data_IF_946600110627
#
_entry.id   IF_946600110627
#
_cell.length_a   1.000
_cell.length_b   1.000
_cell.length_c   1.000
_cell.angle_alpha   90.00
_cell.angle_beta   90.00
_cell.angle_gamma   90.00
#
_symmetry.space_group_name_H-M   'P 1'
#
loop_
_entity.id
_entity.type
_entity.pdbx_description
1 polymer ?
#
# COMPACT_ATOMS: atom_id res chain seq x y z
N UNK A 1 24.51 18.45 -20.54
CA UNK A 1 23.37 18.17 -19.22
C UNK A 1 22.61 17.07 -18.98
N UNK A 2 23.09 15.93 -18.82
CA UNK A 2 21.82 14.63 -18.66
C UNK A 2 20.71 15.01 -17.63
N UNK A 3 19.49 15.63 -18.26
CA UNK A 3 18.50 15.28 -17.16
C UNK A 3 18.53 14.27 -16.45
N UNK A 4 18.16 13.78 -15.24
CA UNK A 4 17.62 12.27 -15.13
C UNK A 4 16.36 12.06 -15.33
N UNK A 5 16.32 11.07 -15.87
CA UNK A 5 14.39 10.99 -16.35
C UNK A 5 13.95 10.71 -14.62
N UNK A 6 14.62 9.85 -14.03
CA UNK A 6 14.01 9.49 -12.93
C UNK A 6 14.98 10.03 -11.53
N UNK A 7 13.99 10.36 -10.63
CA UNK A 7 14.99 10.75 -9.38
C UNK A 7 15.21 9.49 -8.11
N UNK A 8 14.55 8.28 -8.58
CA UNK A 8 14.58 7.21 -7.86
C UNK A 8 14.55 5.98 -8.87
N UNK A 9 15.49 4.56 -8.39
CA UNK A 9 15.71 3.62 -9.22
C UNK A 9 14.53 2.88 -10.10
N UNK A 10 13.74 2.39 -9.57
CA UNK A 10 12.47 1.55 -10.01
C UNK A 10 11.44 2.28 -10.24
N UNK A 11 10.93 3.54 -9.76
CA UNK A 11 9.49 3.85 -9.89
C UNK A 11 9.15 4.51 -11.26
N UNK A 12 10.54 5.27 -12.01
CA UNK A 12 10.91 5.75 -13.08
C UNK A 12 9.82 7.67 -12.49
N UNK A 13 10.30 8.38 -11.32
CA UNK A 13 9.18 8.81 -10.90
C UNK A 13 10.37 10.38 -10.47
N UNK A 14 9.96 11.33 -10.83
CA UNK A 14 10.58 12.32 -9.94
C UNK A 14 9.70 13.25 -8.89
N UNK A 15 10.55 14.14 -8.09
CA UNK A 15 9.69 14.66 -6.80
C UNK A 15 8.98 16.08 -7.72
N UNK A 16 8.52 16.32 -8.32
CA UNK A 16 7.64 17.13 -9.29
C UNK A 16 6.67 16.21 -9.75
N UNK A 17 6.80 15.11 -10.00
CA UNK A 17 5.56 14.44 -10.43
C UNK A 17 4.41 14.18 -9.62
N UNK A 18 5.35 14.18 -8.09
CA UNK A 18 4.13 14.11 -7.18
C UNK A 18 3.58 14.90 -6.86
N UNK A 19 4.09 16.10 -7.14
CA UNK A 19 3.24 17.84 -6.82
C UNK A 19 3.16 18.13 -5.39
N UNK A 20 3.95 17.50 -4.90
CA UNK A 20 3.52 17.49 -3.42
C UNK A 20 2.82 16.73 -2.40
N UNK A 21 2.00 15.67 -2.82
CA UNK A 21 1.82 14.73 -2.13
C UNK A 21 2.65 13.70 -1.27
N UNK A 22 1.87 13.69 0.09
CA UNK A 22 2.44 12.78 1.46
C UNK A 22 2.07 11.97 1.27
N UNK A 23 0.79 11.06 0.97
CA UNK A 23 0.29 10.18 1.09
C UNK A 23 0.39 9.60 0.07
N UNK A 24 0.32 7.78 0.00
CA UNK A 24 -0.07 7.10 -1.23
C UNK A 24 -0.74 6.03 -0.89
N UNK A 25 -1.41 5.58 -1.79
CA UNK A 25 -2.61 4.53 -1.38
C UNK A 25 -1.88 3.35 -2.65
N UNK A 26 -1.75 2.16 -1.90
CA UNK A 26 -0.64 0.99 -2.16
C UNK A 26 -1.28 -0.30 -2.50
N UNK A 27 -2.12 -0.34 -3.65
CA UNK A 27 -2.77 -2.00 -4.41
C UNK A 27 -1.36 -2.77 -4.47
N UNK A 28 -1.56 -3.77 -4.62
CA UNK A 28 -0.53 -5.42 -4.95
C UNK A 28 -0.63 -5.10 -6.14
N UNK A 29 -2.05 -4.96 -6.63
CA UNK A 29 -2.07 -5.70 -8.33
C UNK A 29 -1.95 -4.20 -9.43
N UNK A 30 -1.02 -4.06 -10.32
CA UNK A 30 -0.77 -2.57 -10.84
C UNK A 30 -2.16 -2.14 -11.81
N UNK A 31 -2.76 -3.53 -12.36
CA UNK A 31 -4.13 -3.06 -12.80
C UNK A 31 -5.40 -2.47 -12.09
N UNK A 32 -4.77 -2.45 -10.68
CA UNK A 32 -5.83 -1.75 -9.94
C UNK A 32 -5.68 -0.23 -9.54
N UNK A 33 -4.48 0.22 -10.01
CA UNK A 33 -3.68 1.28 -9.42
C UNK A 33 -4.95 2.87 -10.18
N UNK A 34 -4.84 2.03 -11.26
CA UNK A 34 -5.76 2.95 -12.33
C UNK A 34 -7.17 3.44 -11.70
N UNK A 35 -7.95 1.66 -11.86
CA UNK A 35 -9.19 1.78 -10.92
C UNK A 35 -9.71 2.50 -9.80
N UNK A 36 -8.40 2.96 -8.97
CA UNK A 36 -8.20 3.48 -7.67
C UNK A 36 -8.18 4.56 -7.75
N UNK A 37 -7.05 4.77 -8.60
CA UNK A 37 -7.16 6.97 -9.15
C UNK A 37 -8.55 7.49 -9.97
N UNK A 38 -8.80 6.56 -10.39
CA UNK A 38 -10.53 7.08 -10.94
C UNK A 38 -11.72 7.05 -9.95
N UNK A 39 -11.33 6.75 -8.88
CA UNK A 39 -11.87 7.58 -8.11
C UNK A 39 -11.87 8.76 -7.43
N UNK A 40 -10.70 9.34 -7.72
CA UNK A 40 -10.65 10.56 -7.23
C UNK A 40 -10.56 11.64 -8.01
N UNK A 41 -10.19 12.83 -8.28
CA UNK A 41 -10.46 13.99 -9.20
C UNK A 41 -8.74 13.90 -10.18
N UNK A 42 -9.07 14.40 -10.99
CA UNK A 42 -7.78 14.75 -11.98
C UNK A 42 -6.64 13.54 -11.97
N UNK A 43 -7.39 12.30 -11.79
CA UNK A 43 -6.35 11.15 -12.64
C UNK A 43 -5.61 11.28 -13.34
N UNK A 44 -4.37 11.20 -13.68
CA UNK A 44 -3.03 11.34 -14.10
C UNK A 44 -1.82 9.85 -14.17
N UNK A 45 -1.81 9.45 -15.56
CA UNK A 45 -0.85 8.06 -15.12
C UNK A 45 0.59 8.68 -15.32
N UNK A 46 1.42 8.39 -14.52
CA UNK A 46 2.76 8.88 -14.07
C UNK A 46 3.92 7.71 -14.99
N UNK A 47 4.25 6.90 -14.52
CA UNK A 47 4.71 5.84 -14.89
C UNK A 47 4.05 4.52 -14.67
N UNK A 48 5.00 3.18 -15.56
CA UNK A 48 4.69 1.97 -15.80
C UNK A 48 5.94 1.57 -15.80
N UNK A 49 6.79 1.03 -14.70
CA UNK A 49 8.02 -0.13 -14.59
C UNK A 49 7.61 -1.08 -13.89
N UNK A 50 8.07 -2.44 -14.89
CA UNK A 50 7.99 -3.61 -13.74
C UNK A 50 6.78 -3.59 -12.98
N UNK A 51 6.38 -4.27 -12.19
CA UNK A 51 5.28 -4.45 -10.98
C UNK A 51 4.82 -2.83 -10.40
N UNK A 52 5.43 -2.05 -10.39
CA UNK A 52 5.17 -0.38 -10.20
C UNK A 52 4.76 0.15 -11.45
N UNK A 53 3.29 0.32 -11.27
CA UNK A 53 2.13 1.18 -12.19
C UNK A 53 1.92 2.05 -10.96
N UNK A 54 2.25 3.36 -11.50
CA UNK A 54 1.96 4.57 -10.64
C UNK A 54 0.77 5.81 -11.14
N UNK A 55 0.03 6.20 -10.72
CA UNK A 55 -0.69 7.38 -10.87
C UNK A 55 -1.13 8.39 -9.63
N UNK A 56 -1.33 9.49 -10.44
CA UNK A 56 -1.05 11.07 -9.40
C UNK A 56 -3.34 11.29 -9.79
N UNK A 57 -3.40 11.44 -8.44
CA UNK A 57 -5.09 11.89 -8.13
C UNK A 57 -5.46 12.93 -7.32
N UNK A 58 -5.75 13.91 -7.33
CA UNK A 58 -6.65 14.86 -5.89
C UNK A 58 -7.60 14.17 -5.20
N UNK A 59 -7.20 14.59 -3.51
CA UNK A 59 -8.93 14.23 -2.97
C UNK A 59 -8.70 15.20 -2.54
N UNK A 60 -9.88 16.03 -1.92
CA UNK A 60 -10.05 17.18 -1.12
C UNK A 60 -9.05 18.37 -1.81
N UNK A 61 -9.05 18.31 -3.69
CA UNK A 61 -7.81 19.29 -3.80
C UNK A 61 -6.36 18.97 -3.04
N UNK A 62 -6.06 17.72 -2.66
CA UNK A 62 -4.79 17.41 -2.08
C UNK A 62 -4.35 16.09 -2.95
N UNK A 63 -2.83 16.49 -3.40
CA UNK A 63 -2.35 15.19 -4.18
C UNK A 63 -1.95 14.58 -3.38
N UNK A 64 -2.65 12.82 -4.37
CA UNK A 64 -2.40 11.62 -3.85
C UNK A 64 -1.55 11.00 -4.70
N UNK A 65 -1.03 9.59 -4.19
CA UNK A 65 -0.05 8.69 -5.27
C UNK A 65 -1.04 7.38 -4.87
N UNK A 66 -1.16 7.22 -6.08
CA UNK A 66 -1.71 5.50 -6.01
C UNK A 66 -0.44 4.57 -6.73
N UNK A 67 0.25 4.21 -5.85
CA UNK A 67 0.96 3.12 -6.69
C UNK A 67 1.67 1.65 -6.46
N UNK A 68 1.27 0.72 -7.13
CA UNK A 68 1.47 -0.86 -6.96
C UNK A 68 2.53 -1.13 -6.67
N UNK A 69 2.85 -2.37 -5.55
CA UNK A 69 3.67 -2.69 -5.02
C UNK A 69 4.40 -4.13 -5.52
N UNK A 70 3.49 -4.70 -6.53
CA UNK A 70 3.45 -6.11 -6.67
C UNK A 70 3.25 -6.81 -5.40
N UNK A 71 4.03 -8.56 -5.37
CA UNK A 71 2.96 -9.76 -4.50
C UNK A 71 4.50 -9.55 -3.58
N UNK A 72 5.23 -9.35 -2.05
CA UNK A 72 5.42 -9.71 -1.28
C UNK A 72 6.37 -8.61 -0.72
N UNK A 73 7.05 -8.51 0.40
CA UNK A 73 7.74 -7.49 1.09
C UNK A 73 8.94 -6.96 0.31
N UNK A 74 9.39 -7.64 -0.63
CA UNK A 74 10.80 -7.01 -1.18
C UNK A 74 9.95 -6.41 -2.32
N UNK A 75 9.73 -6.51 -3.13
CA UNK A 75 8.88 -5.42 -4.13
C UNK A 75 8.30 -4.15 -3.76
N UNK A 76 7.31 -4.29 -2.48
CA UNK A 76 6.89 -3.48 -1.64
C UNK A 76 8.09 -2.17 -0.83
N UNK A 77 9.20 -3.38 -0.03
CA UNK A 77 10.07 -2.38 0.40
C UNK A 77 10.69 -1.45 -0.73
N UNK A 78 10.93 -1.78 -1.81
CA UNK A 78 11.13 -0.49 -2.90
C UNK A 78 10.50 0.33 -3.13
N UNK A 79 9.62 0.11 -3.16
CA UNK A 79 8.13 0.79 -3.79
C UNK A 79 8.14 2.14 -2.72
N UNK A 80 8.35 1.93 -1.27
CA UNK A 80 7.66 2.59 -0.05
C UNK A 80 8.99 3.21 0.24
N UNK A 81 10.20 2.39 0.09
CA UNK A 81 11.39 3.54 0.45
C UNK A 81 11.75 4.82 -0.62
N UNK A 82 11.46 4.00 -2.07
CA UNK A 82 11.41 5.18 -3.02
C UNK A 82 10.16 6.81 -3.02
N UNK A 83 8.84 5.96 -3.00
CA UNK A 83 8.26 6.82 -2.62
C UNK A 83 8.49 8.06 -1.53
N UNK A 84 9.29 7.21 -0.37
CA UNK A 84 9.41 8.35 0.84
C UNK A 84 10.60 8.95 0.49
N UNK A 85 11.56 8.82 -0.54
CA UNK A 85 12.72 9.73 -0.63
C UNK A 85 12.10 10.95 -1.73
N UNK A 86 10.24 10.59 -2.52
CA UNK A 86 10.38 11.97 -3.06
C UNK A 86 9.08 12.08 -2.06
N UNK A 87 9.26 12.00 -0.95
CA UNK A 87 8.32 12.85 0.10
C UNK A 87 6.73 12.29 0.25
N UNK A 88 6.59 10.54 0.36
CA UNK A 88 5.37 10.27 0.70
C UNK A 88 5.73 9.82 2.20
N UNK A 89 4.61 10.08 3.39
CA UNK A 89 5.02 9.59 4.75
C UNK A 89 3.62 8.77 4.77
N UNK A 90 2.43 8.88 4.57
CA UNK A 90 1.20 7.85 5.20
C UNK A 90 1.46 7.51 3.97
N UNK A 91 1.10 5.75 4.36
CA UNK A 91 0.88 4.69 3.38
C UNK A 91 -0.32 4.00 3.57
N UNK A 92 -1.27 3.80 2.83
CA UNK A 92 -2.56 3.20 3.07
C UNK A 92 -2.27 1.86 2.08
N UNK A 93 -2.60 0.78 2.56
CA UNK A 93 -2.11 -0.30 2.00
C UNK A 93 -3.57 -1.04 1.63
N UNK A 94 -3.64 -1.61 0.18
CA UNK A 94 -5.64 -2.20 -0.15
C UNK A 94 -5.23 -3.21 -1.04
N UNK A 95 -6.14 -4.51 0.00
CA UNK A 95 -5.40 -5.47 -1.19
C UNK A 95 -6.63 -6.56 -0.59
N UNK A 96 -6.14 -7.94 -1.47
CA UNK A 96 -7.72 -8.98 -0.99
C UNK A 96 -7.03 -9.97 -0.11
N UNK A 97 -7.46 -10.72 0.57
CA UNK A 97 -7.11 -11.72 1.45
C UNK A 97 -8.20 -13.18 2.09
N UNK A 98 -7.55 -14.13 2.08
CA UNK A 98 -7.80 -15.13 2.80
C UNK A 98 -8.79 -14.62 4.47
N UNK A 99 -9.73 -15.85 4.89
CA UNK A 99 -9.62 -15.52 6.02
C UNK A 99 -9.80 -16.80 6.73
N UNK A 100 -9.19 -16.47 8.16
CA UNK A 100 -9.48 -18.12 8.71
C UNK A 100 -9.94 -18.71 9.85
N UNK A 101 -10.77 -17.51 9.91
CA UNK A 101 -11.75 -17.62 11.21
C UNK A 101 -12.89 -18.22 10.58
N UNK A 102 -14.10 -18.87 11.28
CA UNK A 102 -15.04 -19.52 10.64
C UNK A 102 -16.04 -17.84 10.94
N UNK A 103 -16.03 -16.99 11.40
CA UNK A 103 -17.02 -16.50 11.78
C UNK A 103 -16.74 -14.53 10.45
N UNK A 104 -15.89 -14.99 9.70
CA UNK A 104 -15.76 -13.68 8.83
C UNK A 104 -16.10 -14.36 7.51
N UNK A 105 -16.95 -13.61 7.03
CA UNK A 105 -17.34 -14.11 5.66
C UNK A 105 -16.62 -13.54 4.31
N UNK A 106 -16.73 -14.32 2.88
CA UNK A 106 -16.80 -13.39 1.90
C UNK A 106 -16.98 -12.21 1.60
N UNK A 107 -16.50 -11.07 1.17
CA UNK A 107 -17.23 -9.82 1.37
C UNK A 107 -16.93 -9.05 2.23
N UNK A 108 -16.71 -9.75 3.62
CA UNK A 108 -16.10 -8.39 5.18
C UNK A 108 -15.09 -7.93 4.52
N UNK A 109 -14.87 -7.04 5.13
CA UNK A 109 -13.93 -6.02 5.44
C UNK A 109 -12.63 -5.83 6.57
N UNK A 110 -11.50 -6.44 6.31
CA UNK A 110 -10.38 -6.32 7.53
C UNK A 110 -9.72 -5.48 7.63
N UNK A 111 -9.58 -4.44 8.73
CA UNK A 111 -8.40 -3.64 9.11
C UNK A 111 -7.15 -4.47 10.48
N UNK A 112 -6.17 -4.58 9.85
CA UNK A 112 -5.03 -4.92 10.32
C UNK A 112 -4.46 -3.93 11.79
N UNK A 113 -4.40 -4.63 12.55
CA UNK A 113 -3.65 -3.63 13.67
C UNK A 113 -2.39 -4.50 14.30
N UNK A 114 -2.05 -5.39 13.91
CA UNK A 114 -0.34 -6.12 13.42
C UNK A 114 -0.38 -7.15 12.73
N UNK A 115 0.96 -7.02 12.20
CA UNK A 115 0.79 -8.79 11.24
C UNK A 115 2.27 -9.76 11.80
N UNK A 116 1.38 -11.18 12.10
CA UNK A 116 2.60 -12.30 12.22
C UNK A 116 3.51 -12.09 11.35
N UNK A 117 5.04 -11.93 11.90
CA UNK A 117 5.96 -11.63 10.46
C UNK A 117 6.31 -13.00 10.08
N UNK A 118 5.63 -13.42 9.17
CA UNK A 118 6.32 -15.14 8.36
C UNK A 118 6.82 -14.70 7.08
N UNK A 119 7.42 -13.11 6.76
CA UNK A 119 8.34 -12.88 6.01
C UNK A 119 9.76 -12.29 6.08
N UNK A 120 10.31 -12.33 5.13
CA UNK A 120 12.05 -12.02 5.67
C UNK A 120 12.65 -10.33 5.33
N UNK A 121 11.64 -10.01 4.67
CA UNK A 121 12.32 -8.75 4.10
C UNK A 121 12.04 -7.09 5.93
N UNK A 122 10.91 -8.00 6.65
CA UNK A 122 10.58 -6.89 7.92
C UNK A 122 12.54 -6.79 8.70
N UNK A 123 12.68 -8.32 8.71
CA UNK A 123 13.87 -8.78 9.31
C UNK A 123 15.15 -7.38 8.84
N UNK A 124 15.18 -6.57 7.89
CA UNK A 124 16.27 -5.90 7.07
C UNK A 124 15.91 -4.42 7.82
N UNK A 125 14.75 -4.15 8.54
CA UNK A 125 14.29 -2.88 9.09
C UNK A 125 14.15 -2.79 10.69
N UNK A 126 13.90 -3.80 11.02
CA UNK A 126 13.93 -4.41 12.35
C UNK A 126 14.23 -5.41 13.14
N UNK A 127 14.90 -6.59 14.22
CA UNK A 127 14.79 -7.74 14.77
C UNK A 127 13.40 -8.45 14.89
N UNK A 128 13.23 -9.45 15.27
CA UNK A 128 12.26 -9.97 15.07
C UNK A 128 11.28 -9.60 16.56
N UNK A 129 11.88 -9.08 17.70
CA UNK A 129 10.76 -9.01 18.33
C UNK A 129 10.38 -7.53 18.17
N UNK A 130 10.75 -6.74 16.93
CA UNK A 130 10.08 -5.73 17.04
C UNK A 130 8.66 -6.07 16.44
N UNK A 131 7.68 -4.82 17.06
CA UNK A 131 6.11 -5.58 16.68
C UNK A 131 6.00 -5.04 14.87
N UNK A 132 5.14 -5.94 14.05
CA UNK A 132 4.89 -4.85 12.99
C UNK A 132 3.04 -4.28 12.80
N UNK A 133 3.68 -3.21 13.40
CA UNK A 133 2.33 -2.71 14.19
C UNK A 133 1.83 -1.90 13.08
N UNK A 134 0.56 -1.33 13.17
CA UNK A 134 0.33 -0.02 12.07
C UNK A 134 -0.28 1.06 12.83
N UNK A 135 -0.08 1.85 12.20
CA UNK A 135 -0.15 3.60 12.49
C UNK A 135 -1.58 3.51 13.49
N UNK A 136 -1.41 4.20 14.28
CA UNK A 136 -2.85 4.09 15.43
C UNK A 136 -4.25 5.43 14.15
N UNK A 137 -3.21 6.16 13.47
CA UNK A 137 -4.17 7.31 12.90
C UNK A 137 -4.82 6.64 11.88
N UNK A 138 -4.11 5.98 10.94
CA UNK A 138 -4.33 5.16 9.70
C UNK A 138 -5.06 4.06 10.05
N UNK A 139 -4.95 2.97 10.94
CA UNK A 139 -6.15 2.36 11.65
C UNK A 139 -7.15 2.73 11.80
N UNK A 140 -7.64 3.98 12.43
CA UNK A 140 -8.56 4.49 13.00
C UNK A 140 -9.39 4.77 11.87
N UNK A 141 -9.11 5.49 11.08
CA UNK A 141 -9.46 6.20 9.84
C UNK A 141 -10.11 4.94 9.17
N UNK A 142 -9.16 4.00 8.56
CA UNK A 142 -9.77 2.63 8.22
C UNK A 142 -11.13 2.46 8.67
N UNK A 143 -11.32 2.06 10.00
CA UNK A 143 -12.18 1.48 10.78
C UNK A 143 -13.46 2.68 9.99
N UNK A 144 -13.33 3.54 10.83
CA UNK A 144 -14.29 4.82 10.60
C UNK A 144 -14.56 4.85 8.80
N UNK A 145 -13.86 4.68 7.52
CA UNK A 145 -14.07 4.40 6.78
C UNK A 145 -15.00 3.23 6.10
N UNK A 146 -15.04 2.20 6.81
CA UNK A 146 -15.07 1.28 6.33
C UNK A 146 -16.64 0.96 7.27
N UNK A 147 -16.75 1.54 8.60
CA UNK A 147 -18.52 1.67 9.27
C UNK A 147 -18.91 2.58 8.29
N UNK A 148 -18.76 4.04 7.55
CA UNK A 148 -19.20 4.97 7.08
C UNK A 148 -19.89 4.03 5.70
N UNK A 149 -19.48 2.92 5.22
CA UNK A 149 -20.35 2.47 3.90
C UNK A 149 -20.86 1.15 4.54
N UNK A 150 -21.06 0.95 6.15
CA UNK A 150 -22.09 -0.02 6.13
C UNK A 150 -20.99 -1.42 5.97
N UNK A 151 -19.72 -1.43 5.99
CA UNK A 151 -18.78 -2.98 5.64
C UNK A 151 -19.04 -3.48 7.03
N UNK A 152 -19.67 -5.44 7.22
CA UNK A 152 -18.80 -5.79 8.16
C UNK A 152 -17.39 -5.80 8.61
N UNK A 153 -16.87 -5.55 9.43
CA UNK A 153 -15.89 -4.95 9.33
C UNK A 153 -15.16 -5.91 10.75
N UNK A 154 -14.08 -6.19 10.78
CA UNK A 154 -12.67 -6.98 11.52
C UNK A 154 -11.66 -6.24 11.69
N UNK A 155 -11.49 -6.55 13.36
CA UNK A 155 -10.30 -5.62 13.23
C UNK A 155 -9.06 -6.07 14.02
N UNK A 156 -8.02 -6.74 13.77
CA UNK A 156 -7.08 -7.61 14.30
C UNK A 156 -5.93 -8.14 13.54
N UNK A 157 -5.10 -9.03 13.90
CA UNK A 157 -3.83 -9.58 13.29
C UNK A 157 -3.92 -10.49 12.03
N UNK A 158 -3.19 -10.34 11.40
CA UNK A 158 -3.31 -11.06 10.11
C UNK A 158 -2.03 -11.11 10.23
N UNK A 159 -1.51 -12.81 9.48
CA UNK A 159 -0.49 -13.49 9.22
C UNK A 159 -0.14 -13.23 7.88
N UNK A 160 1.18 -12.62 7.95
CA UNK A 160 2.05 -11.98 6.27
C UNK A 160 2.91 -12.82 5.85
N UNK A 161 2.81 -13.94 4.74
CA UNK A 161 3.48 -14.52 4.85
C UNK A 161 4.07 -14.43 3.22
N UNK A 162 5.98 -14.55 3.24
CA UNK A 162 6.35 -14.92 1.89
C UNK A 162 5.72 -16.01 0.66
N UNK A 163 5.03 -17.18 0.63
CA UNK A 163 4.76 -17.79 0.05
C UNK A 163 3.14 -17.83 0.17
N UNK A 164 2.84 -18.09 -1.51
CA UNK A 164 1.35 -18.19 -1.45
C UNK A 164 0.83 -19.61 -0.69
N UNK A 165 1.56 -20.81 -1.20
CA UNK A 165 1.63 -22.09 -1.11
C UNK A 165 1.76 -22.97 0.34
N UNK A 166 2.93 -22.94 1.15
CA UNK A 166 2.97 -23.92 2.11
C UNK A 166 3.18 -22.60 3.10
N UNK A 167 3.28 -21.60 2.96
CA UNK A 167 3.56 -20.61 4.16
C UNK A 167 1.92 -19.93 4.67
N UNK A 168 1.01 -20.58 4.31
CA UNK A 168 -0.71 -19.72 4.48
C UNK A 168 -1.45 -21.15 5.34
N UNK A 169 -0.76 -22.36 5.68
CA UNK A 169 -0.92 -23.38 6.31
C UNK A 169 -0.91 -23.50 7.78
#
# INVERSE_FOLDING_TARGET
>A
MCIAKSDVFHLGLTKNDLQGATLAIVPGDPDRVEKIAALMDKPVKLASHREFTTWRAELDGKPVIVCSTGIGGPSTSIAVEELAQLGIRTFLRIGTTGAIQPHINVGDVLVTTASVRLDGASLHFAPLEFPAVADFECTTALVEAAKSIGATTHVGVTASSDTFYPGQE
#
